data_IF_623990844916
#
_entry.id   IF_623990844916
#
_cell.length_a   1.000
_cell.length_b   1.000
_cell.length_c   1.000
_cell.angle_alpha   90.00
_cell.angle_beta   90.00
_cell.angle_gamma   90.00
#
_symmetry.space_group_name_H-M   'P 1'
#
loop_
_entity.id
_entity.type
_entity.pdbx_description
1 polymer ?
#
# COMPACT_ATOMS: atom_id res chain seq x y z
N UNK A 1 11.79 10.98 -14.05
CA UNK A 1 10.45 11.60 -13.89
C UNK A 1 9.78 10.44 -13.26
N UNK A 2 9.48 8.91 -13.44
CA UNK A 2 9.47 7.86 -13.18
C UNK A 2 8.21 7.88 -13.94
N UNK A 3 7.48 7.46 -15.35
CA UNK A 3 6.41 7.39 -15.71
C UNK A 3 6.85 6.83 -16.89
N UNK A 4 6.06 5.42 -16.89
CA UNK A 4 6.27 4.49 -17.88
C UNK A 4 6.29 5.01 -19.17
N UNK A 5 7.57 4.55 -19.84
CA UNK A 5 7.48 5.11 -21.41
C UNK A 5 6.35 4.57 -22.24
N UNK A 6 5.78 3.59 -22.35
CA UNK A 6 4.15 3.45 -23.37
C UNK A 6 3.24 4.48 -22.46
N UNK A 7 3.14 4.34 -20.92
CA UNK A 7 1.96 5.47 -20.87
C UNK A 7 2.26 6.50 -21.18
N UNK A 8 3.72 7.28 -21.50
CA UNK A 8 3.91 8.64 -21.86
C UNK A 8 3.82 8.80 -23.45
N UNK A 9 4.23 8.11 -24.02
CA UNK A 9 4.00 7.38 -25.59
C UNK A 9 2.52 7.57 -26.26
N UNK A 10 1.56 6.63 -25.24
CA UNK A 10 0.54 7.41 -25.36
C UNK A 10 -0.35 8.70 -25.30
N UNK A 11 0.18 8.89 -24.23
CA UNK A 11 -0.64 10.08 -23.53
C UNK A 11 -0.05 11.07 -24.38
N UNK A 12 1.12 11.60 -24.76
CA UNK A 12 1.86 12.65 -25.74
C UNK A 12 1.12 12.36 -27.25
N UNK A 13 0.73 10.80 -28.00
CA UNK A 13 0.09 10.77 -29.37
C UNK A 13 -1.39 11.71 -29.18
N UNK A 14 -1.75 10.96 -28.15
CA UNK A 14 -3.59 11.85 -28.17
C UNK A 14 -3.64 13.30 -27.83
N UNK A 15 -2.25 13.77 -27.23
CA UNK A 15 -2.37 15.38 -26.82
C UNK A 15 -2.62 16.19 -28.39
N UNK A 16 -2.15 15.65 -29.26
CA UNK A 16 -2.39 16.00 -30.47
C UNK A 16 -3.14 15.12 -31.74
N UNK A 17 -3.47 13.83 -31.73
CA UNK A 17 -3.94 12.79 -32.30
C UNK A 17 -5.60 12.41 -32.03
N UNK A 18 -6.69 12.17 -32.39
CA UNK A 18 -7.94 11.79 -32.26
C UNK A 18 -7.94 10.44 -32.80
N UNK A 19 -7.87 9.35 -32.33
CA UNK A 19 -8.39 7.77 -32.81
C UNK A 19 -9.63 7.74 -33.67
N UNK A 20 -10.33 8.68 -33.48
CA UNK A 20 -11.99 8.46 -33.80
C UNK A 20 -12.59 7.52 -33.18
N UNK A 21 -12.37 6.95 -32.14
CA UNK A 21 -13.15 6.24 -31.04
C UNK A 21 -12.61 7.16 -29.81
N UNK A 22 -13.59 6.31 -28.71
CA UNK A 22 -13.68 6.80 -27.07
C UNK A 22 -12.19 5.61 -26.16
N UNK A 23 -11.58 5.18 -27.23
CA UNK A 23 -10.31 4.29 -26.54
C UNK A 23 -9.17 5.54 -26.42
N UNK A 24 -8.59 5.34 -25.00
CA UNK A 24 -7.68 6.05 -24.57
C UNK A 24 -6.16 5.80 -24.62
N UNK A 25 -6.57 4.14 -23.89
CA UNK A 25 -5.62 3.39 -23.56
C UNK A 25 -5.04 2.22 -24.85
N UNK A 26 -3.76 2.45 -25.12
CA UNK A 26 -3.21 1.94 -26.17
C UNK A 26 -2.29 1.03 -25.65
N UNK A 27 -2.29 -0.91 -26.46
CA UNK A 27 -0.74 -1.38 -26.64
C UNK A 27 -0.05 0.03 -27.29
N UNK A 28 1.59 -0.42 -27.58
CA UNK A 28 2.15 0.22 -28.66
C UNK A 28 1.98 -0.40 -29.78
N UNK A 29 1.49 -1.47 -30.02
CA UNK A 29 1.31 -2.32 -31.41
C UNK A 29 0.38 -1.31 -31.89
N UNK A 30 -0.63 -1.65 -30.87
CA UNK A 30 -2.39 -0.92 -31.13
C UNK A 30 -2.27 0.61 -31.91
N UNK A 31 -1.39 1.34 -30.44
CA UNK A 31 -1.00 2.56 -30.91
C UNK A 31 -0.52 2.96 -32.75
N UNK A 32 0.38 1.96 -33.08
CA UNK A 32 1.50 1.82 -34.50
C UNK A 32 0.94 1.81 -35.22
N UNK A 33 -0.63 0.93 -35.55
CA UNK A 33 -1.56 0.78 -36.09
C UNK A 33 -2.90 1.85 -36.30
N UNK A 34 -3.00 2.27 -34.87
CA UNK A 34 -4.30 3.28 -35.27
C UNK A 34 -3.82 4.98 -35.76
N UNK A 35 -2.59 5.10 -35.41
CA UNK A 35 -2.00 6.53 -35.59
C UNK A 35 -1.88 6.68 -37.24
N UNK A 36 -2.92 7.80 -37.39
CA UNK A 36 -2.86 8.45 -38.80
C UNK A 36 -2.27 10.40 -38.74
N UNK A 37 -1.63 10.80 -39.15
CA UNK A 37 -0.93 11.53 -39.35
C UNK A 37 -2.23 12.75 -39.85
N UNK A 38 -3.33 12.38 -40.63
CA UNK A 38 -4.50 12.84 -40.86
C UNK A 38 -5.16 13.53 -40.03
N UNK A 39 -5.18 12.42 -39.22
CA UNK A 39 -6.22 12.77 -37.71
C UNK A 39 -5.13 13.80 -36.47
N UNK A 40 -4.10 14.07 -36.93
CA UNK A 40 -3.38 15.19 -36.14
C UNK A 40 -3.92 16.44 -36.06
N UNK A 41 -4.17 17.08 -35.16
CA UNK A 41 -5.09 18.52 -35.32
C UNK A 41 -4.17 19.65 -35.25
N UNK A 42 -4.76 20.54 -35.94
CA UNK A 42 -3.85 21.79 -35.75
C UNK A 42 -3.86 22.87 -34.88
N UNK A 43 -4.11 22.74 -33.76
CA UNK A 43 -4.75 23.28 -32.77
C UNK A 43 -3.42 23.30 -31.73
N UNK A 44 -3.10 23.92 -30.83
CA UNK A 44 -1.95 24.12 -29.58
C UNK A 44 -2.44 23.39 -28.67
N UNK A 45 -1.99 22.33 -28.65
CA UNK A 45 -2.20 20.73 -27.52
C UNK A 45 -1.37 21.08 -25.92
N UNK A 46 -2.13 21.03 -24.76
CA UNK A 46 -1.88 21.59 -23.83
C UNK A 46 -1.46 20.72 -22.59
N UNK A 47 -0.63 20.36 -22.12
CA UNK A 47 0.06 19.53 -21.96
C UNK A 47 -0.34 19.47 -20.28
N UNK A 48 -1.50 18.30 -19.73
CA UNK A 48 -1.78 17.78 -18.40
C UNK A 48 -1.46 17.41 -17.42
N UNK A 49 -0.82 17.35 -16.59
CA UNK A 49 -0.05 16.83 -15.46
C UNK A 49 -0.86 15.33 -14.67
N UNK A 50 -1.89 16.31 -14.88
CA UNK A 50 -3.11 15.35 -14.14
C UNK A 50 -3.28 14.12 -15.08
N UNK A 51 -3.65 13.65 -16.42
CA UNK A 51 -4.23 13.39 -17.03
C UNK A 51 -2.73 12.40 -17.19
N UNK A 52 -2.00 12.76 -17.80
CA UNK A 52 -0.19 12.34 -17.56
C UNK A 52 -0.10 11.25 -16.33
N UNK A 53 -0.26 11.63 -15.27
CA UNK A 53 -0.51 10.48 -14.02
C UNK A 53 -1.79 9.55 -14.47
N UNK A 54 -2.91 10.07 -14.69
CA UNK A 54 -3.66 8.82 -15.17
C UNK A 54 -3.33 7.73 -16.01
N UNK A 55 -2.72 8.29 -17.16
CA UNK A 55 -1.86 7.48 -18.20
C UNK A 55 -1.22 6.04 -17.56
N UNK A 56 -0.12 6.65 -16.56
CA UNK A 56 1.00 5.72 -15.62
C UNK A 56 0.16 4.90 -14.82
N UNK A 57 -1.16 5.89 -14.32
CA UNK A 57 -2.09 4.55 -13.71
C UNK A 57 -2.31 3.29 -14.08
N UNK A 58 -2.60 3.78 -15.14
CA UNK A 58 -3.54 2.55 -16.00
C UNK A 58 -2.68 1.86 -16.82
N UNK A 59 -1.20 1.93 -17.23
CA UNK A 59 -0.48 0.95 -17.49
C UNK A 59 0.04 0.34 -16.38
N UNK A 60 0.37 1.08 -15.05
CA UNK A 60 0.67 0.50 -13.90
C UNK A 60 -0.09 -0.87 -13.69
N UNK A 61 -1.54 -0.95 -13.80
CA UNK A 61 -2.15 -1.28 -13.28
C UNK A 61 -2.48 -2.95 -14.80
N UNK A 62 -1.71 -2.41 -15.72
CA UNK A 62 -1.86 -3.55 -16.54
C UNK A 62 -0.54 -4.68 -16.55
N UNK A 63 0.69 -4.04 -15.62
CA UNK A 63 1.65 -4.76 -15.39
C UNK A 63 1.36 -5.99 -14.36
N UNK A 64 1.92 -7.23 -14.41
CA UNK A 64 2.00 -7.94 -13.55
C UNK A 64 2.38 -7.61 -12.07
N UNK A 65 2.08 -8.31 -11.05
CA UNK A 65 2.76 -8.19 -9.85
C UNK A 65 4.23 -8.70 -9.90
N UNK A 66 4.88 -9.57 -10.63
CA UNK A 66 6.17 -9.82 -10.83
C UNK A 66 7.00 -8.90 -11.32
N UNK A 67 6.26 -8.21 -12.56
CA UNK A 67 6.87 -7.18 -13.55
C UNK A 67 7.22 -5.95 -12.60
N UNK A 68 5.92 -5.48 -11.61
CA UNK A 68 6.32 -4.53 -10.69
C UNK A 68 7.30 -5.08 -9.52
N UNK A 69 7.13 -6.04 -8.85
CA UNK A 69 7.99 -6.41 -7.97
C UNK A 69 9.27 -6.37 -8.67
N UNK A 70 9.87 -6.79 -9.45
CA UNK A 70 11.30 -6.37 -10.35
C UNK A 70 11.38 -4.86 -10.74
N UNK A 71 10.66 -4.00 -10.54
CA UNK A 71 10.75 -2.50 -10.80
C UNK A 71 11.08 -2.19 -9.14
N UNK A 72 9.92 -2.58 -8.00
CA UNK A 72 9.89 -1.95 -6.79
C UNK A 72 11.79 -2.63 -6.13
N UNK A 73 11.89 -3.89 -6.10
CA UNK A 73 13.14 -4.28 -5.71
C UNK A 73 14.27 -2.95 -4.92
N UNK A 74 14.76 -2.44 -6.27
CA UNK A 74 16.14 -1.87 -6.37
C UNK A 74 15.60 -0.76 -4.84
N UNK A 75 14.53 -0.62 -5.39
CA UNK A 75 13.84 0.78 -4.23
C UNK A 75 13.74 0.00 -2.80
N UNK A 76 13.33 -0.46 -2.50
CA UNK A 76 13.79 -1.54 -1.35
C UNK A 76 15.11 -1.84 -0.82
N UNK A 77 15.39 -1.95 -1.80
CA UNK A 77 17.36 -2.49 -1.45
C UNK A 77 17.84 -1.40 -1.12
N UNK A 78 17.81 0.12 -1.92
CA UNK A 78 17.90 1.08 -1.72
C UNK A 78 17.74 2.07 -0.49
N UNK A 79 16.34 1.68 -0.08
CA UNK A 79 16.19 1.97 1.63
C UNK A 79 16.85 1.10 2.34
N UNK A 80 18.14 0.31 2.28
CA UNK A 80 18.42 -0.52 3.61
C UNK A 80 17.53 -1.85 3.54
N UNK A 81 16.78 -2.14 3.22
CA UNK A 81 15.73 -3.16 3.29
C UNK A 81 16.00 -4.54 2.71
N UNK A 82 15.71 -5.69 4.01
CA UNK A 82 15.96 -6.96 3.12
C UNK A 82 14.44 -7.16 2.76
N UNK A 83 14.70 -7.89 1.36
CA UNK A 83 13.21 -8.48 0.48
C UNK A 83 13.61 -10.28 0.36
N UNK A 84 12.44 -10.82 2.20
CA UNK A 84 13.13 -12.03 1.85
C UNK A 84 12.94 -13.24 1.13
N UNK A 85 11.59 -12.77 -0.03
CA UNK A 85 12.00 -13.91 -1.29
C UNK A 85 11.21 -12.91 -2.16
N UNK A 86 11.31 -13.06 -3.57
CA UNK A 86 10.84 -12.73 -4.94
C UNK A 86 9.08 -12.55 -4.59
N UNK A 87 8.07 -13.78 -3.75
CA UNK A 87 6.87 -14.12 -3.80
C UNK A 87 6.39 -13.36 -2.65
N UNK A 88 7.42 -12.85 -1.62
CA UNK A 88 7.03 -12.02 -0.87
C UNK A 88 6.82 -10.44 -1.45
N UNK A 89 7.79 -10.24 -2.39
CA UNK A 89 7.64 -8.32 -2.92
C UNK A 89 6.21 -8.86 -3.83
N UNK A 90 6.24 -9.50 -4.42
CA UNK A 90 4.80 -9.66 -5.39
C UNK A 90 3.66 -9.88 -4.74
N UNK A 91 3.41 -10.27 -3.02
CA UNK A 91 2.09 -10.01 -2.31
C UNK A 91 2.00 -8.36 -2.09
N UNK A 92 3.49 -8.10 -1.54
CA UNK A 92 3.39 -6.50 -0.82
C UNK A 92 3.17 -5.78 -1.92
N UNK A 93 3.17 -6.18 -3.32
CA UNK A 93 3.00 -4.97 -4.52
C UNK A 93 1.16 -5.50 -4.48
N UNK A 94 1.04 -6.47 -4.55
CA UNK A 94 -0.65 -6.84 -5.08
C UNK A 94 -1.70 -6.47 -4.09
N UNK A 95 -1.35 -6.23 -2.56
CA UNK A 95 -1.90 -5.16 -1.75
C UNK A 95 -1.94 -3.64 -1.82
N UNK A 96 -0.88 -3.07 -2.37
CA UNK A 96 -0.95 -1.85 -2.62
C UNK A 96 -0.67 -1.12 -3.84
N UNK A 97 -1.09 -1.69 -5.29
CA UNK A 97 -0.60 -1.56 -6.50
C UNK A 97 -2.17 -0.43 -7.15
N UNK A 98 -3.12 -0.68 -6.41
CA UNK A 98 -3.91 0.13 -6.93
C UNK A 98 -4.05 1.50 -6.24
N UNK A 99 -3.25 1.61 -5.20
CA UNK A 99 -3.15 3.40 -4.62
C UNK A 99 -2.07 3.60 -5.42
N UNK A 100 -1.46 3.51 -6.02
CA UNK A 100 0.01 4.42 -6.52
C UNK A 100 -0.36 4.49 -8.21
N UNK A 101 0.25 5.76 -8.62
CA UNK A 101 0.71 5.91 -10.04
C UNK A 101 1.50 5.91 -10.51
N UNK A 102 2.54 5.39 -9.88
CA UNK A 102 4.18 5.63 -9.88
C UNK A 102 4.77 4.96 -9.36
N UNK A 103 6.17 3.78 -9.52
CA UNK A 103 6.51 2.49 -9.00
C UNK A 103 7.21 2.97 -7.57
N UNK A 104 7.56 4.42 -7.77
CA UNK A 104 8.52 4.99 -6.71
C UNK A 104 7.53 4.69 -5.13
N UNK A 105 5.98 5.40 -5.82
CA UNK A 105 5.08 5.51 -4.89
C UNK A 105 4.71 4.32 -4.06
N UNK A 106 4.96 3.09 -4.45
CA UNK A 106 4.58 1.84 -3.74
C UNK A 106 5.69 1.17 -2.45
N UNK A 107 7.25 2.49 -2.36
CA UNK A 107 7.55 2.68 -1.43
C UNK A 107 6.65 2.93 -0.04
N UNK A 108 5.97 4.68 -0.43
CA UNK A 108 5.11 5.19 0.55
C UNK A 108 3.86 4.21 1.01
N UNK A 109 3.42 3.59 0.26
CA UNK A 109 2.37 2.27 0.67
C UNK A 109 2.26 1.23 1.49
N UNK A 110 4.13 0.85 1.44
CA UNK A 110 4.24 -0.21 1.60
C UNK A 110 5.42 -0.86 2.68
N UNK A 111 6.24 0.45 2.94
CA UNK A 111 7.67 0.31 3.73
C UNK A 111 7.43 -0.40 4.91
N UNK A 112 6.29 -0.32 5.75
CA UNK A 112 5.90 -0.81 6.88
C UNK A 112 5.93 -2.39 6.71
N UNK A 113 6.01 -2.94 5.79
CA UNK A 113 6.26 -4.70 5.44
C UNK A 113 7.88 -4.83 5.53
N UNK A 114 8.20 -3.88 5.61
CA UNK A 114 10.11 -4.08 5.90
C UNK A 114 10.64 -3.77 6.94
N UNK A 115 10.18 -2.62 7.56
CA UNK A 115 10.47 -2.28 8.62
C UNK A 115 9.38 -1.75 9.82
N UNK A 116 9.98 -1.95 11.10
CA UNK A 116 8.71 -1.05 11.82
C UNK A 116 8.60 0.98 11.54
N UNK A 117 7.61 1.03 12.02
CA UNK A 117 7.74 2.69 12.05
C UNK A 117 8.42 3.93 13.22
N UNK A 118 8.91 4.29 12.69
CA UNK A 118 9.94 5.37 13.67
C UNK A 118 9.85 6.57 14.52
N UNK A 119 8.59 6.73 13.26
CA UNK A 119 6.94 7.74 13.98
C UNK A 119 5.88 7.04 13.88
N UNK A 120 4.93 8.16 14.92
CA UNK A 120 3.33 7.91 14.71
C UNK A 120 2.97 8.92 13.93
N UNK A 121 1.59 9.05 13.53
CA UNK A 121 0.94 9.80 13.20
C UNK A 121 -0.23 10.43 14.65
N UNK A 122 0.42 11.89 15.02
CA UNK A 122 0.27 12.48 15.72
C UNK A 122 -1.15 12.58 16.08
N UNK A 123 -1.87 13.06 14.65
CA UNK A 123 -3.16 13.62 14.65
C UNK A 123 -4.18 12.52 15.18
N UNK A 124 -3.38 11.59 14.72
CA UNK A 124 -4.56 10.08 14.81
C UNK A 124 -3.97 9.57 15.96
N UNK A 125 -3.14 9.60 16.67
CA UNK A 125 -2.48 9.46 18.06
C UNK A 125 -3.52 10.21 19.14
N UNK A 126 -3.40 11.57 18.68
CA UNK A 126 -4.56 12.62 19.76
C UNK A 126 -6.38 11.80 19.46
N UNK A 127 -6.05 11.72 18.36
CA UNK A 127 -7.98 11.92 18.44
C UNK A 127 -8.19 9.90 18.80
N UNK A 128 -7.14 9.14 18.38
CA UNK A 128 -8.37 7.76 18.89
C UNK A 128 -6.96 6.52 19.86
N UNK A 129 -6.00 7.15 20.03
CA UNK A 129 -5.11 6.45 20.99
C UNK A 129 -6.31 7.04 22.85
N UNK A 130 -6.31 6.28 23.23
CA UNK A 130 -7.23 6.81 24.76
C UNK A 130 -6.63 6.15 25.80
N UNK A 131 -7.17 6.41 27.09
CA UNK A 131 -6.31 5.50 28.34
C UNK A 131 -6.37 4.17 28.60
N UNK A 132 -7.08 3.87 28.18
CA UNK A 132 -7.49 2.25 28.17
C UNK A 132 -6.65 1.60 26.70
N UNK A 133 -6.25 2.34 26.17
CA UNK A 133 -5.70 1.34 24.68
C UNK A 133 -4.53 1.12 24.82
N UNK A 134 -3.59 1.32 25.58
CA UNK A 134 -2.42 0.39 25.96
C UNK A 134 -2.58 -0.80 26.69
N UNK A 135 -3.71 -0.84 27.83
CA UNK A 135 -4.24 -2.09 28.72
C UNK A 135 -4.89 -3.33 27.43
N UNK A 136 -5.33 -2.83 26.48
CA UNK A 136 -6.40 -3.31 25.77
C UNK A 136 -5.32 -4.23 24.65
N UNK A 137 -4.48 -3.49 24.04
CA UNK A 137 -3.47 -3.92 23.41
C UNK A 137 -2.56 -5.15 23.97
N UNK A 138 -2.34 -4.41 25.17
CA UNK A 138 -1.16 -5.94 25.87
C UNK A 138 -1.93 -6.78 26.28
N UNK A 139 -3.20 -7.15 26.46
CA UNK A 139 -4.41 -8.24 26.69
C UNK A 139 -4.14 -8.89 25.19
N UNK A 140 -4.81 -8.00 24.07
CA UNK A 140 -4.30 -8.68 22.30
C UNK A 140 -3.05 -9.36 22.21
N UNK A 141 -2.00 -9.03 23.16
CA UNK A 141 -0.67 -9.56 22.47
C UNK A 141 -0.73 -10.75 22.75
N UNK A 142 -1.23 -11.12 24.10
CA UNK A 142 -1.27 -12.64 24.73
C UNK A 142 -2.63 -13.61 23.56
N UNK A 143 -2.82 -12.88 23.40
CA UNK A 143 -3.84 -13.53 22.84
C UNK A 143 -3.68 -13.88 21.17
N UNK A 144 -3.18 -12.76 20.81
CA UNK A 144 -2.32 -12.99 18.96
C UNK A 144 -0.97 -13.94 19.34
N UNK A 145 -0.57 -13.89 19.98
CA UNK A 145 0.40 -14.68 20.85
C UNK A 145 0.19 -16.46 20.52
N UNK A 146 -1.24 -16.54 21.20
CA UNK A 146 -1.54 -18.07 20.62
C UNK A 146 -1.65 -18.25 19.72
N UNK A 147 -2.03 -17.71 18.80
CA UNK A 147 -2.69 -18.18 17.20
C UNK A 147 -1.57 -18.95 16.33
N UNK A 148 -2.60 -20.19 16.01
CA UNK A 148 -1.70 -21.28 15.28
C UNK A 148 -3.25 -21.62 14.37
N UNK A 149 -3.14 -21.73 12.99
CA UNK A 149 -1.44 -21.15 12.04
C UNK A 149 -1.49 -19.73 12.17
N UNK A 150 -0.50 -19.12 12.01
CA UNK A 150 -0.71 -17.58 11.87
C UNK A 150 -1.14 -17.23 10.74
N UNK A 151 -2.03 -17.11 10.17
CA UNK A 151 -2.49 -16.71 9.20
C UNK A 151 -3.56 -15.19 9.82
N UNK A 152 -3.84 -14.49 8.53
CA UNK A 152 -4.94 -13.72 8.26
C UNK A 152 -6.20 -13.80 8.73
N UNK A 153 -6.97 -15.05 8.62
CA UNK A 153 -8.02 -15.42 9.42
C UNK A 153 -8.18 -16.26 10.56
N UNK A 154 -7.20 -16.68 11.13
CA UNK A 154 -7.08 -17.28 12.43
C UNK A 154 -7.06 -15.66 13.43
N UNK A 155 -5.90 -15.10 12.86
CA UNK A 155 -5.61 -13.93 13.45
C UNK A 155 -7.07 -13.00 13.92
N UNK A 156 -7.94 -12.46 12.50
CA UNK A 156 -8.56 -12.02 12.92
C UNK A 156 -10.06 -12.79 13.64
N UNK A 157 -10.19 -13.93 13.38
CA UNK A 157 -11.03 -14.66 13.95
C UNK A 157 -10.76 -14.45 15.67
N UNK A 158 -9.80 -14.95 15.94
CA UNK A 158 -9.23 -15.07 17.58
C UNK A 158 -9.20 -13.88 18.12
N UNK A 159 -9.24 -12.92 17.33
CA UNK A 159 -9.30 -11.16 18.07
C UNK A 159 -10.53 -11.22 17.78
N UNK A 160 -11.47 -11.03 16.86
CA UNK A 160 -12.84 -10.83 16.92
C UNK A 160 -13.63 -11.89 18.08
N UNK A 161 -12.99 -13.07 18.20
CA UNK A 161 -13.84 -13.92 19.27
C UNK A 161 -13.42 -13.37 20.91
N UNK A 162 -12.27 -13.05 21.03
CA UNK A 162 -11.94 -12.54 22.53
C UNK A 162 -12.43 -11.25 22.63
N UNK A 163 -12.66 -9.80 21.96
CA UNK A 163 -13.47 -8.74 21.94
C UNK A 163 -14.74 -9.28 21.94
N UNK A 164 -15.25 -10.13 21.43
CA UNK A 164 -16.99 -9.80 21.53
C UNK A 164 -16.76 -10.63 23.15
N UNK A 165 -16.67 -11.39 23.72
CA UNK A 165 -16.16 -11.98 24.59
C UNK A 165 -16.24 -11.07 25.85
N UNK A 166 -15.58 -10.10 25.60
CA UNK A 166 -15.02 -8.74 26.17
C UNK A 166 -16.20 -7.55 26.03
N UNK A 167 -17.01 -7.75 25.60
CA UNK A 167 -18.30 -6.80 25.33
C UNK A 167 -17.74 -5.52 24.43
N UNK A 168 -15.91 -5.36 23.74
CA UNK A 168 -15.46 -4.76 23.19
C UNK A 168 -15.36 -4.35 21.45
N UNK A 169 -15.93 -3.84 21.01
CA UNK A 169 -16.01 -2.82 19.75
C UNK A 169 -14.30 -3.48 19.24
N UNK A 170 -14.38 -3.86 17.69
CA UNK A 170 -13.28 -4.02 17.10
C UNK A 170 -12.83 -2.65 16.90
N UNK A 171 -13.68 -1.72 16.45
CA UNK A 171 -13.03 -0.27 15.95
C UNK A 171 -12.04 0.24 17.49
N UNK A 172 -12.71 -0.42 18.39
CA UNK A 172 -11.73 0.62 19.44
C UNK A 172 -10.55 0.02 19.59
N UNK A 173 -9.88 -1.16 19.46
CA UNK A 173 -8.48 -1.27 18.75
C UNK A 173 -7.64 -1.32 17.54
N UNK A 174 -8.66 -1.71 16.40
CA UNK A 174 -7.96 -1.95 15.64
C UNK A 174 -7.17 -0.69 14.93
N UNK A 175 -7.30 1.11 15.28
CA UNK A 175 -6.94 1.83 14.82
C UNK A 175 -5.34 2.07 16.00
N UNK A 176 -5.97 1.67 17.26
CA UNK A 176 -4.52 1.52 18.37
C UNK A 176 -3.01 0.49 17.92
N UNK A 177 -3.97 -0.74 17.11
CA UNK A 177 -3.02 -2.06 16.59
C UNK A 177 -2.46 -1.33 15.70
N UNK A 178 -3.19 -0.70 14.60
CA UNK A 178 -2.77 0.19 13.29
C UNK A 178 -1.57 0.92 13.15
N UNK A 179 -1.41 1.49 14.07
CA UNK A 179 -0.64 2.65 14.29
C UNK A 179 0.64 1.76 15.13
N UNK A 180 0.67 1.12 16.24
CA UNK A 180 1.91 0.13 16.69
C UNK A 180 2.45 -0.54 15.10
N UNK A 181 1.45 -0.97 14.40
CA UNK A 181 2.56 -1.62 13.17
C UNK A 181 3.10 -0.91 11.92
N UNK A 182 1.80 0.44 11.59
CA UNK A 182 2.17 0.95 10.58
C UNK A 182 2.69 2.83 10.61
N UNK A 183 2.16 2.93 12.05
CA UNK A 183 2.90 4.91 12.22
C UNK A 183 1.42 5.19 12.11
N UNK A 184 0.18 5.11 10.96
CA UNK A 184 -0.47 5.41 11.00
C UNK A 184 -1.79 5.02 11.02
N UNK A 185 -3.05 5.91 10.68
CA UNK A 185 -4.55 5.27 10.93
C UNK A 185 -4.95 4.26 9.47
N UNK A 186 -4.35 4.36 8.51
CA UNK A 186 -4.98 4.17 7.38
C UNK A 186 -3.56 2.91 6.62
N UNK A 187 -4.32 2.05 5.45
CA UNK A 187 -3.51 1.35 4.83
C UNK A 187 -3.95 0.35 4.78
N UNK A 188 -3.25 -0.99 3.94
CA UNK A 188 -4.18 -2.18 3.51
C UNK A 188 -4.87 -2.86 4.61
N UNK A 189 -5.33 -4.33 4.84
CA UNK A 189 -5.95 -4.65 5.78
C UNK A 189 -5.06 -5.09 6.87
N UNK A 190 -5.47 -4.94 8.22
CA UNK A 190 -4.65 -5.16 9.00
C UNK A 190 -3.81 -6.39 9.68
N UNK A 191 -4.80 -7.54 9.31
CA UNK A 191 -4.44 -8.96 9.69
C UNK A 191 -3.33 -9.59 8.64
N UNK A 192 -3.49 -9.06 7.49
CA UNK A 192 -2.62 -9.08 6.20
C UNK A 192 -1.76 -8.28 6.94
N UNK A 193 -1.78 -7.74 6.73
CA UNK A 193 -0.10 -6.93 7.24
C UNK A 193 0.46 -7.68 8.56
N UNK A 194 -0.07 -8.52 9.70
CA UNK A 194 0.26 -8.99 10.58
C UNK A 194 1.07 -10.48 10.17
N UNK A 195 0.02 -11.11 9.84
CA UNK A 195 0.77 -12.45 8.62
C UNK A 195 1.83 -12.25 7.84
N UNK A 196 1.61 -11.24 7.40
CA UNK A 196 2.93 -11.04 6.64
C UNK A 196 4.36 -10.71 7.18
N UNK A 197 4.19 -10.06 8.07
CA UNK A 197 5.10 -9.49 8.58
C UNK A 197 5.91 -10.32 10.10
N UNK A 198 4.65 -11.66 10.20
CA UNK A 198 4.89 -12.58 11.07
C UNK A 198 4.32 -12.50 12.70
N UNK A 199 4.52 -13.17 13.56
CA UNK A 199 4.26 -13.25 14.84
C UNK A 199 5.06 -12.44 15.68
N UNK A 200 6.26 -12.87 15.42
CA UNK A 200 7.60 -12.39 15.99
C UNK A 200 7.18 -10.67 16.05
N UNK A 201 7.77 -10.16 14.52
CA UNK A 201 7.57 -8.86 14.48
C UNK A 201 6.38 -8.18 14.86
N UNK A 202 5.16 -8.56 14.49
CA UNK A 202 3.74 -8.20 15.33
C UNK A 202 3.61 -7.29 16.35
N UNK A 203 4.02 -8.83 17.34
CA UNK A 203 4.30 -8.64 18.63
C UNK A 203 5.27 -7.25 19.37
N UNK A 204 6.48 -7.40 18.66
CA UNK A 204 7.58 -6.70 18.99
C UNK A 204 6.99 -5.08 19.06
N UNK A 205 6.49 -4.91 17.43
CA UNK A 205 5.93 -3.71 16.77
C UNK A 205 4.45 -3.11 18.09
N UNK A 206 4.01 -3.92 18.43
CA UNK A 206 2.70 -3.78 19.30
C UNK A 206 3.37 -3.05 20.80
N UNK A 207 4.27 -4.13 21.28
CA UNK A 207 4.81 -3.99 22.46
C UNK A 207 5.74 -2.67 22.41
N UNK A 208 6.68 -1.95 21.33
CA UNK A 208 7.61 -0.93 21.24
C UNK A 208 6.48 -0.07 20.72
N UNK A 209 5.51 0.09 20.26
CA UNK A 209 4.40 1.19 20.00
C UNK A 209 3.79 1.50 21.07
N UNK A 210 2.78 0.46 22.50
CA UNK A 210 2.18 0.66 23.64
C UNK A 210 3.59 1.45 24.52
N UNK A 211 4.67 1.03 24.25
CA UNK A 211 5.81 2.10 25.19
C UNK A 211 5.72 3.29 24.46
N UNK A 212 6.00 3.46 23.72
CA UNK A 212 6.31 5.11 23.28
C UNK A 212 4.61 5.37 22.93
N UNK A 213 3.69 5.32 22.85
CA UNK A 213 2.86 6.07 22.77
C UNK A 213 1.75 6.27 24.44
N UNK A 214 2.29 5.42 25.50
CA UNK A 214 1.92 5.72 27.04
C UNK A 214 2.71 6.87 27.20
N UNK A 215 3.68 6.99 26.59
CA UNK A 215 4.32 7.81 27.53
C UNK A 215 4.68 9.24 26.70
N UNK A 216 3.33 9.69 25.94
CA UNK A 216 2.96 10.40 24.53
C UNK A 216 2.45 11.16 25.17
N UNK A 217 0.94 10.75 25.95
CA UNK A 217 -0.34 11.29 26.45
C UNK A 217 0.05 11.59 27.86
#
# INVERSE_FOLDING_TARGET
>A
DGYIPEAFINMLALLGWNPGTEQEIFSMEELAQAFSLDRVGRSGARFDPEKAKWFNHQYLQTKTNSELAGLFAPIVEEAGCRIPDAGYLEKVVALVKERVNFVHELWDQSWFFFKAPESYDEKTVKKRWKDDTAGLLTELMDVIKGVDPFTRDSIHDTVAAYLEEKEIGMGKVMIGMRLCLVGSGTGPDLFTIMEMIGREETLRRIEGGVERLATSC
#
